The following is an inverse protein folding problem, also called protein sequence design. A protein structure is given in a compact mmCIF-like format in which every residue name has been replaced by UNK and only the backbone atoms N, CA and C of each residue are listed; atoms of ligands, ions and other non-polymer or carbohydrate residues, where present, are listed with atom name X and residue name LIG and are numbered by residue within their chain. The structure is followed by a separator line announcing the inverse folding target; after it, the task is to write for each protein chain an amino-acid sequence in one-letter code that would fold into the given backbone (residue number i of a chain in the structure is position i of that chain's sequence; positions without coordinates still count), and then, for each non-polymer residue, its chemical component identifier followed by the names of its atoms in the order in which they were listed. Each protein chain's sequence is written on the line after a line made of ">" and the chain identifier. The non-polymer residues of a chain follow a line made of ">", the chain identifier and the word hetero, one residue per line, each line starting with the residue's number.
data_IF_590675468589
#
_entry.id   IF_590675468589
#
_cell.length_a   1.000
_cell.length_b   1.000
_cell.length_c   1.000
_cell.angle_alpha   90.00
_cell.angle_beta   90.00
_cell.angle_gamma   90.00
#
_symmetry.space_group_name_H-M   'P 1'
#
loop_
_entity.id
_entity.type
_entity.pdbx_description
1 polymer ?
#
# COMPACT_ATOMS: atom_id res chain seq x y z
N UNK A 1 18.11 -0.70 -14.79
CA UNK A 1 18.41 -0.82 -13.62
C UNK A 1 18.28 0.59 -12.99
N UNK A 2 18.24 1.89 -13.63
CA UNK A 2 18.29 3.19 -12.41
C UNK A 2 16.55 3.33 -12.26
N UNK A 3 16.18 3.28 -13.43
CA UNK A 3 14.49 3.53 -12.64
C UNK A 3 13.77 3.36 -12.28
N UNK A 4 13.99 1.92 -12.40
CA UNK A 4 12.95 0.56 -11.31
C UNK A 4 13.45 1.32 -9.80
N UNK A 5 14.39 1.45 -9.75
CA UNK A 5 15.27 1.41 -7.69
C UNK A 5 14.49 2.83 -8.05
N UNK A 6 14.76 3.84 -8.40
CA UNK A 6 13.95 5.24 -8.23
C UNK A 6 12.66 4.78 -7.89
N UNK A 7 11.86 4.52 -8.74
CA UNK A 7 10.31 3.95 -8.45
C UNK A 7 9.89 3.18 -7.15
N UNK A 8 10.65 2.13 -6.80
CA UNK A 8 10.90 1.86 -5.48
C UNK A 8 10.96 2.55 -4.39
N UNK A 9 11.99 3.42 -4.08
CA UNK A 9 12.06 4.24 -3.46
C UNK A 9 10.81 5.43 -3.26
N UNK A 10 10.33 5.84 -4.36
CA UNK A 10 8.47 6.74 -4.11
C UNK A 10 8.48 5.94 -3.63
N UNK A 11 8.06 4.50 -4.19
CA UNK A 11 6.94 3.61 -3.59
C UNK A 11 6.78 3.71 -2.13
N UNK A 12 8.57 3.27 -1.42
CA UNK A 12 8.92 3.10 0.02
C UNK A 12 8.50 4.80 0.78
N UNK A 13 9.00 5.90 0.10
CA UNK A 13 8.07 8.04 1.11
C UNK A 13 6.49 7.23 0.99
N UNK A 14 6.17 6.76 -0.10
CA UNK A 14 4.55 6.84 -0.25
C UNK A 14 4.22 5.53 1.31
N UNK A 15 4.62 4.57 0.77
CA UNK A 15 4.23 3.42 2.28
C UNK A 15 4.61 4.26 3.37
N UNK A 16 5.75 5.00 3.72
CA UNK A 16 5.81 5.33 4.58
C UNK A 16 4.67 5.90 5.40
N UNK A 17 4.38 7.46 4.53
CA UNK A 17 3.62 8.16 4.60
C UNK A 17 2.19 7.69 4.82
N UNK A 18 1.54 6.33 4.16
CA UNK A 18 0.58 5.58 4.52
C UNK A 18 0.11 5.23 6.21
N UNK A 19 1.68 4.61 6.01
CA UNK A 19 2.23 4.02 8.00
C UNK A 19 1.42 5.11 8.62
N UNK A 20 2.31 6.28 7.99
CA UNK A 20 1.75 7.30 9.54
C UNK A 20 0.10 7.88 9.43
N UNK A 21 -0.14 7.98 8.12
CA UNK A 21 -1.68 7.70 8.14
C UNK A 21 -2.53 6.49 8.88
N UNK A 22 -2.16 5.32 8.31
CA UNK A 22 -2.96 4.14 9.59
C UNK A 22 -2.50 4.51 10.79
N UNK A 23 -1.70 4.81 11.46
CA UNK A 23 -1.18 4.87 12.59
C UNK A 23 -2.09 6.07 13.38
N UNK A 24 -2.79 7.25 12.48
CA UNK A 24 -2.96 8.24 12.90
C UNK A 24 -4.56 7.78 13.06
N UNK A 25 -4.90 7.05 11.52
CA UNK A 25 -6.63 6.11 11.65
C UNK A 25 -6.60 5.39 12.63
N UNK A 26 -5.65 4.48 13.25
CA UNK A 26 -5.44 3.51 14.13
C UNK A 26 -6.50 4.23 15.22
N UNK A 27 -5.48 5.35 15.89
CA UNK A 27 -6.05 6.19 16.73
C UNK A 27 -7.30 6.94 17.18
N UNK A 28 -7.52 7.14 15.75
CA UNK A 28 -8.50 7.80 15.79
C UNK A 28 -10.00 6.83 15.60
N UNK A 29 -9.53 5.64 15.49
CA UNK A 29 -10.40 4.54 15.76
C UNK A 29 -10.62 3.62 16.97
N UNK A 30 -9.81 4.17 17.70
CA UNK A 30 -9.41 3.50 19.37
C UNK A 30 -10.78 4.64 20.05
N UNK A 31 -10.59 5.82 19.83
CA UNK A 31 -11.55 6.84 20.30
C UNK A 31 -12.55 7.18 19.71
N UNK A 32 -12.97 6.51 18.78
CA UNK A 32 -14.32 6.53 18.41
C UNK A 32 -15.87 5.67 19.75
N UNK A 33 -15.64 6.55 20.14
CA UNK A 33 -16.66 6.40 21.26
C UNK A 33 -18.25 5.93 20.99
N UNK A 34 -18.46 6.37 19.56
CA UNK A 34 -19.96 6.04 18.92
C UNK A 34 -20.06 4.71 18.09
N UNK A 35 -19.38 4.03 17.96
CA UNK A 35 -19.72 2.74 17.35
C UNK A 35 -19.68 1.54 18.46
N UNK A 36 -20.15 0.76 17.18
CA UNK A 36 -20.32 -0.73 18.54
C UNK A 36 -18.85 -1.17 18.69
N UNK A 37 -18.81 -1.81 19.90
CA UNK A 37 -17.61 -2.31 19.87
C UNK A 37 -17.08 -3.14 19.15
N UNK A 38 -18.03 -3.99 18.77
CA UNK A 38 -17.58 -5.24 17.90
C UNK A 38 -16.90 -4.59 16.39
N UNK A 39 -18.01 -3.69 16.07
CA UNK A 39 -17.03 -3.31 14.95
C UNK A 39 -16.06 -2.42 15.37
N UNK A 40 -16.11 -1.73 16.27
CA UNK A 40 -14.51 -0.95 16.00
C UNK A 40 -13.51 -1.74 16.46
N UNK A 41 -13.58 -2.85 17.29
CA UNK A 41 -12.62 -4.11 17.45
C UNK A 41 -11.71 -4.31 16.16
N UNK A 42 -13.29 -4.54 15.16
CA UNK A 42 -12.73 -5.11 13.97
C UNK A 42 -12.43 -4.66 13.04
N UNK A 43 -12.30 -3.21 12.97
CA UNK A 43 -11.71 -1.71 12.08
C UNK A 43 -10.44 -1.73 12.59
N UNK A 44 -10.35 -2.12 14.10
CA UNK A 44 -8.76 -1.62 14.60
C UNK A 44 -7.90 -2.92 14.15
N UNK A 45 -8.80 -4.44 14.20
CA UNK A 45 -7.65 -5.32 13.83
C UNK A 45 -7.59 -4.79 12.14
N UNK A 46 -8.57 -4.45 11.33
CA UNK A 46 -8.33 -4.94 9.73
C UNK A 46 -7.19 -3.49 9.81
N UNK A 47 -6.92 -2.25 10.10
CA UNK A 47 -6.12 -1.35 10.09
C UNK A 47 -4.65 -1.84 10.92
N UNK A 48 -4.52 -2.23 11.86
CA UNK A 48 -3.56 -3.20 12.24
C UNK A 48 -2.77 -3.96 11.04
N UNK A 49 -3.52 -5.00 10.44
CA UNK A 49 -2.84 -5.80 9.80
C UNK A 49 -2.58 -4.92 8.21
N UNK A 50 -3.79 -4.23 8.20
CA UNK A 50 -3.08 -3.46 6.74
C UNK A 50 -1.80 -2.10 6.62
N UNK A 51 -1.68 -1.86 8.39
CA UNK A 51 -0.49 -0.97 8.50
C UNK A 51 0.68 -2.19 8.32
N UNK A 52 0.70 -3.01 8.96
CA UNK A 52 1.82 -4.07 9.01
C UNK A 52 2.07 -4.24 7.51
N UNK A 53 1.10 -4.55 6.55
CA UNK A 53 1.61 -4.94 5.48
C UNK A 53 2.23 -3.74 4.09
N UNK A 54 1.62 -2.25 4.48
CA UNK A 54 2.10 -1.24 4.21
C UNK A 54 3.52 -0.97 4.68
N UNK A 55 4.19 -1.13 6.09
CA UNK A 55 5.37 -1.04 6.25
C UNK A 55 6.14 -2.37 5.73
N UNK A 56 5.58 -3.40 5.85
CA UNK A 56 6.64 -4.46 5.03
C UNK A 56 7.13 -4.02 3.88
N UNK A 57 6.00 -3.42 2.48
CA UNK A 57 6.10 -2.79 1.70
C UNK A 57 7.47 -1.51 1.46
N UNK A 58 7.04 -1.03 2.60
CA UNK A 58 8.14 0.31 2.90
C UNK A 58 9.72 -0.27 2.97
N UNK A 59 9.87 -0.85 3.75
CA UNK A 59 10.78 -1.88 4.64
C UNK A 59 11.28 -2.65 3.10
N UNK A 60 11.09 -3.09 2.55
CA UNK A 60 11.32 -4.12 1.41
C UNK A 60 11.97 -2.90 0.35
N UNK A 61 11.09 -1.50 -0.09
CA UNK A 61 11.28 -0.80 -0.88
C UNK A 61 12.52 0.38 -0.76
N UNK A 62 12.64 0.30 0.76
CA UNK A 62 13.81 1.60 1.55
C UNK A 62 15.35 0.24 1.24
N UNK A 63 15.01 -1.17 2.06
CA UNK A 63 16.19 -1.47 2.67
C UNK A 63 16.59 -2.79 1.50
N UNK A 64 15.35 -3.15 1.04
CA UNK A 64 15.98 -3.94 0.22
C UNK A 64 15.45 -3.94 -1.39
N UNK A 65 15.46 -2.98 -1.83
CA UNK A 65 15.12 -2.68 -2.84
C UNK A 65 15.77 -3.13 -4.61
N UNK A 66 17.21 -3.49 -3.94
CA UNK A 66 18.00 -4.59 -4.91
C UNK A 66 17.14 -5.65 -4.92
N UNK A 67 17.09 -5.90 -3.94
CA UNK A 67 16.73 -7.75 -3.96
C UNK A 67 15.23 -7.94 -4.45
N UNK A 68 14.92 -7.28 -4.18
CA UNK A 68 13.18 -6.95 -4.57
C UNK A 68 13.53 -6.84 -5.78
N UNK A 69 14.26 -6.21 -6.79
CA UNK A 69 14.16 -6.17 -8.02
C UNK A 69 14.19 -6.96 -8.99
N UNK A 70 15.16 -7.91 -8.39
CA UNK A 70 16.17 -9.14 -8.96
C UNK A 70 15.69 -10.46 -8.34
N UNK A 71 14.81 -10.89 -7.65
CA UNK A 71 14.63 -12.18 -7.29
C UNK A 71 13.01 -12.39 -7.66
N UNK A 72 12.89 -13.85 -7.70
CA UNK A 72 11.50 -14.19 -7.80
C UNK A 72 10.79 -13.59 -6.50
N UNK A 73 10.99 -13.95 -5.49
CA UNK A 73 10.74 -13.58 -4.42
C UNK A 73 10.45 -11.83 -3.84
N UNK A 74 11.04 -10.97 -4.95
CA UNK A 74 10.58 -9.44 -4.86
C UNK A 74 9.70 -9.07 -5.88
N UNK A 75 9.67 -9.89 -6.65
CA UNK A 75 8.75 -9.84 -8.21
C UNK A 75 7.15 -10.37 -7.25
N UNK A 76 7.08 -11.08 -6.35
CA UNK A 76 6.19 -11.79 -5.80
C UNK A 76 5.82 -10.11 -4.96
N UNK A 77 6.30 -9.48 -4.03
CA UNK A 77 6.44 -8.52 -3.43
C UNK A 77 5.35 -7.46 -4.06
N UNK A 78 5.94 -7.30 -5.06
CA UNK A 78 5.91 -6.12 -6.18
C UNK A 78 4.32 -6.83 -6.93
N UNK A 79 4.25 -7.93 -6.79
CA UNK A 79 2.85 -8.25 -7.97
C UNK A 79 1.62 -7.88 -5.91
N UNK A 80 2.16 -8.41 -5.07
CA UNK A 80 1.55 -8.11 -4.43
C UNK A 80 0.81 -7.05 -3.71
N UNK A 81 1.55 -5.96 -4.01
CA UNK A 81 1.72 -4.52 -3.74
C UNK A 81 0.75 -4.09 -5.01
N UNK A 82 0.43 -4.61 -5.71
CA UNK A 82 -0.06 -4.06 -7.26
C UNK A 82 -1.80 -4.72 -6.51
N UNK A 83 -1.72 -5.88 -6.39
CA UNK A 83 -2.84 -6.50 -6.16
C UNK A 83 -3.45 -5.74 -4.99
N UNK A 84 -2.94 -5.51 -3.92
CA UNK A 84 -3.67 -5.17 -2.73
C UNK A 84 -3.58 -3.41 -2.73
N UNK A 85 -2.94 -2.35 -3.42
CA UNK A 85 -3.67 -1.41 -3.77
C UNK A 85 -4.56 -1.19 -5.09
N UNK A 86 -4.11 -2.42 -6.03
CA UNK A 86 -5.74 -2.38 -7.10
C UNK A 86 -6.77 -2.52 -6.12
N UNK A 87 -7.01 -3.56 -5.29
CA UNK A 87 -7.95 -4.25 -4.57
C UNK A 87 -8.70 -2.96 -3.61
N UNK A 88 -7.79 -2.37 -2.97
CA UNK A 88 -8.46 -1.26 -2.62
C UNK A 88 -8.69 -0.74 -3.14
N UNK A 89 -8.22 0.10 -4.31
CA UNK A 89 -8.86 0.96 -5.21
C UNK A 89 -10.00 0.64 -6.08
N UNK A 90 -10.62 -0.44 -6.35
CA UNK A 90 -11.33 -1.13 -6.81
C UNK A 90 -12.60 -1.64 -5.74
N UNK A 91 -12.18 -1.68 -4.39
CA UNK A 91 -13.76 -1.90 -3.67
C UNK A 91 -14.00 -0.28 -3.19
N UNK A 92 -13.28 0.53 -3.20
CA UNK A 92 -13.65 2.47 -3.12
C UNK A 92 -14.42 2.57 -4.44
N UNK A 93 -14.20 2.33 -5.58
CA UNK A 93 -15.22 2.58 -6.68
C UNK A 93 -16.13 1.61 -6.92
N UNK A 94 -16.48 0.66 -6.49
CA UNK A 94 -17.51 -0.37 -6.47
C UNK A 94 -18.59 -0.33 -4.98
N UNK A 95 -18.38 0.66 -3.81
CA UNK A 95 -18.98 1.01 -2.62
C UNK A 95 -19.72 2.57 -2.71
N UNK A 96 -20.86 2.79 -3.60
CA UNK A 96 -21.50 3.66 -3.28
C UNK A 96 -22.24 3.59 -2.09
N UNK A 97 -22.99 5.18 -1.49
CA UNK A 97 -22.42 6.54 -2.04
C UNK A 97 -21.09 6.82 -1.45
N UNK A 98 -20.79 6.06 -1.21
CA UNK A 98 -19.41 6.71 -0.18
C UNK A 98 -18.09 6.70 -0.51
N UNK A 99 -17.73 6.59 -2.01
CA UNK A 99 -16.89 7.03 -2.83
C UNK A 99 -15.48 8.17 -2.18
N UNK A 100 -14.45 7.71 -1.60
CA UNK A 100 -13.49 8.79 -0.90
C UNK A 100 -12.77 8.86 -2.26
N UNK A 101 -12.94 10.10 -3.19
CA UNK A 101 -11.95 10.12 -4.01
C UNK A 101 -10.06 10.07 -4.06
N UNK A 102 -10.05 10.50 -2.96
CA UNK A 102 -8.46 10.88 -2.19
C UNK A 102 -8.01 9.33 -2.23
N UNK A 103 -8.83 8.02 -1.48
CA UNK A 103 -8.41 6.61 -1.11
C UNK A 103 -8.51 6.46 -2.58
N UNK A 104 -9.21 6.74 -3.50
CA UNK A 104 -9.07 5.79 -5.17
C UNK A 104 -7.84 6.29 -5.91
N UNK A 105 -7.85 7.68 -5.47
CA UNK A 105 -6.54 8.57 -6.24
C UNK A 105 -5.38 7.98 -5.90
N UNK A 106 -5.29 7.79 -4.33
CA UNK A 106 -4.15 7.43 -4.22
C UNK A 106 -3.95 6.10 -4.27
N UNK A 107 -4.80 5.28 -3.56
CA UNK A 107 -4.42 3.59 -4.41
C UNK A 107 -4.45 3.25 -5.70
N UNK A 108 -5.01 3.86 -7.13
CA UNK A 108 -4.37 4.07 -7.94
C UNK A 108 -3.05 4.39 -8.67
N UNK A 109 -2.69 5.39 -8.25
CA UNK A 109 -1.34 5.97 -8.47
C UNK A 109 -0.85 5.03 -7.58
N UNK A 110 -0.73 4.79 -6.02
CA UNK A 110 0.37 3.47 -6.23
C UNK A 110 0.97 2.13 -6.88
N UNK A 111 -0.66 1.63 -7.22
CA UNK A 111 -0.95 0.69 -7.97
C UNK A 111 -0.38 0.62 -9.54
N UNK A 112 -0.64 1.71 -10.08
CA UNK A 112 0.18 2.18 -11.04
C UNK A 112 2.03 2.27 -10.67
N UNK A 113 2.60 2.98 -9.90
CA UNK A 113 3.61 2.89 -9.09
C UNK A 113 4.34 1.52 -9.48
N UNK A 114 3.71 1.03 -8.75
CA UNK A 114 4.48 -0.95 -9.03
C UNK A 114 4.51 -1.49 -9.80
N UNK A 115 3.20 -1.08 -10.81
CA UNK A 115 3.30 -2.17 -12.05
C UNK A 115 4.34 -0.96 -12.73
N UNK A 116 4.48 0.17 -12.95
CA UNK A 116 5.46 0.92 -13.82
C UNK A 116 7.11 0.53 -13.41
N UNK A 117 7.30 -0.11 -11.88
CA UNK A 117 8.48 -0.90 -11.67
C UNK A 117 8.83 -2.35 -12.39
N UNK A 118 7.55 -2.80 -12.45
CA UNK A 118 7.96 -4.10 -12.92
C UNK A 118 7.88 -4.12 -15.32
N UNK A 119 7.30 -3.15 -15.15
CA UNK A 119 7.95 -2.80 -16.85
C UNK A 119 9.13 -2.12 -16.78
N UNK A 120 9.71 -1.29 -16.24
CA UNK A 120 11.00 -0.83 -16.09
C UNK A 120 12.19 -1.73 -16.16
N UNK A 121 11.81 -3.11 -15.02
CA UNK A 121 12.31 -3.93 -14.39
C UNK A 121 12.80 -4.93 -16.04
N UNK A 122 11.80 -4.90 -16.75
CA UNK A 122 11.59 -6.11 -18.19
C UNK A 122 12.27 -5.32 -19.57
N UNK A 123 12.55 -3.96 -19.30
CA UNK A 123 13.17 -3.23 -19.96
C UNK A 123 14.42 -3.09 -20.17
N UNK A 124 15.23 -3.43 -19.08
CA UNK A 124 16.56 -3.72 -18.74
C UNK A 124 17.42 -5.17 -18.33
N UNK A 125 16.79 -5.97 -18.36
CA UNK A 125 17.30 -7.56 -18.39
C UNK A 125 16.87 -8.01 -19.73
#
# INVERSE_FOLDING_TARGET
>A
MKLARVLLLVGAVANTLFVAFHAWLGWRLHHLTRLDRGIRDLLEMLNGGGTLFILFLGVASWLIARETNRSALGRLVIVTAIALYGLRGLVEFVLPPHVTPWVLGTCAVTTLLYAAVLVADRRTA
#
